data_IF_445391270008
#
_entry.id   IF_445391270008
#
_cell.length_a   1.000
_cell.length_b   1.000
_cell.length_c   1.000
_cell.angle_alpha   90.00
_cell.angle_beta   90.00
_cell.angle_gamma   90.00
#
_symmetry.space_group_name_H-M   'P 1'
#
loop_
_entity.id
_entity.type
_entity.pdbx_description
1 polymer ?
#
# COMPACT_ATOMS: atom_id res chain seq x y z
N UNK A 1 7.94 -28.73 -16.15
CA UNK A 1 8.53 -27.28 -16.88
C UNK A 1 8.17 -26.42 -15.35
N UNK A 2 9.28 -26.12 -14.73
CA UNK A 2 9.62 -25.63 -13.55
C UNK A 2 8.71 -23.68 -13.72
N UNK A 3 8.58 -23.58 -12.89
CA UNK A 3 7.66 -22.12 -12.85
C UNK A 3 8.81 -21.28 -12.09
N UNK A 4 9.88 -20.06 -12.78
CA UNK A 4 10.63 -19.28 -12.58
C UNK A 4 9.89 -18.12 -11.73
N UNK A 5 10.36 -17.88 -10.38
CA UNK A 5 9.74 -16.82 -9.71
C UNK A 5 10.81 -15.66 -10.10
N UNK A 6 10.84 -14.69 -11.10
CA UNK A 6 12.31 -13.59 -10.99
C UNK A 6 11.53 -12.85 -10.00
N UNK A 7 12.22 -12.47 -8.98
CA UNK A 7 12.63 -11.23 -8.63
C UNK A 7 12.90 -11.42 -6.70
N UNK A 8 13.00 -13.15 -6.50
CA UNK A 8 13.39 -13.26 -4.71
C UNK A 8 14.57 -13.79 -4.88
N UNK A 9 15.62 -13.06 -4.34
CA UNK A 9 16.59 -13.23 -3.60
C UNK A 9 17.60 -14.74 -4.25
N UNK A 10 18.87 -14.20 -4.87
CA UNK A 10 20.20 -15.92 -5.48
C UNK A 10 20.02 -16.15 -3.76
N UNK A 11 19.79 -15.53 -2.73
CA UNK A 11 19.85 -16.41 -1.15
C UNK A 11 18.92 -17.44 -0.76
N UNK A 12 17.93 -17.03 -1.45
CA UNK A 12 16.92 -17.62 -1.04
C UNK A 12 16.91 -19.10 -1.79
N UNK A 13 17.38 -18.93 -2.66
CA UNK A 13 17.52 -20.02 -4.25
C UNK A 13 18.47 -21.02 -3.18
N UNK A 14 19.56 -20.35 -3.09
CA UNK A 14 20.98 -21.28 -2.47
C UNK A 14 19.95 -21.44 -0.92
N UNK A 15 19.82 -21.34 -0.22
CA UNK A 15 19.22 -21.71 0.76
C UNK A 15 18.34 -22.71 1.13
N UNK A 16 17.53 -23.32 -0.38
CA UNK A 16 16.72 -24.28 -0.90
C UNK A 16 17.25 -25.23 -0.75
N UNK A 17 19.21 -25.22 -1.27
CA UNK A 17 19.59 -26.25 -1.65
C UNK A 17 19.73 -27.24 -0.36
N UNK A 18 19.45 -28.59 -0.42
CA UNK A 18 19.58 -29.37 0.45
C UNK A 18 20.42 -29.87 1.72
N UNK A 19 21.99 -28.81 1.70
CA UNK A 19 22.85 -28.57 1.97
C UNK A 19 23.36 -27.03 2.58
N UNK A 20 22.12 -26.58 2.93
CA UNK A 20 22.39 -25.29 3.25
C UNK A 20 22.49 -25.37 4.81
N UNK A 21 23.15 -24.47 5.25
CA UNK A 21 23.62 -24.74 6.59
C UNK A 21 22.45 -24.41 7.84
N UNK A 22 21.95 -25.01 8.50
CA UNK A 22 21.05 -24.44 9.74
C UNK A 22 21.00 -22.98 10.35
N UNK A 23 22.43 -22.51 10.08
CA UNK A 23 22.48 -21.41 10.74
C UNK A 23 21.86 -20.37 9.52
N UNK A 24 21.77 -20.34 8.24
CA UNK A 24 21.24 -19.78 7.23
C UNK A 24 19.61 -19.62 7.59
N UNK A 25 19.43 -20.44 8.02
CA UNK A 25 17.59 -20.52 7.63
C UNK A 25 17.54 -19.81 9.05
N UNK A 26 17.72 -20.05 10.17
CA UNK A 26 17.29 -19.28 11.70
C UNK A 26 17.66 -17.69 11.10
N UNK A 27 19.00 -17.74 10.84
CA UNK A 27 19.39 -16.12 10.37
C UNK A 27 17.82 -15.22 9.30
N UNK A 28 17.41 -16.22 8.21
CA UNK A 28 16.56 -15.78 7.39
C UNK A 28 15.70 -15.48 7.98
N UNK A 29 15.49 -16.39 9.08
CA UNK A 29 13.80 -16.19 9.68
C UNK A 29 14.23 -14.95 10.90
N UNK A 30 14.85 -14.82 11.07
CA UNK A 30 15.04 -13.57 11.92
C UNK A 30 15.08 -12.42 11.11
N UNK A 31 15.75 -12.55 10.23
CA UNK A 31 16.34 -11.24 9.17
C UNK A 31 14.95 -10.92 8.06
N UNK A 32 13.95 -11.82 8.08
CA UNK A 32 12.66 -11.57 7.64
C UNK A 32 11.57 -10.48 8.79
N UNK A 33 11.76 -10.93 9.77
CA UNK A 33 10.77 -10.56 11.01
C UNK A 33 11.01 -9.43 11.23
N UNK A 34 12.40 -8.90 10.82
CA UNK A 34 13.23 -7.41 11.24
C UNK A 34 12.89 -6.84 10.34
N UNK A 35 12.95 -7.11 8.98
CA UNK A 35 12.68 -6.31 7.96
C UNK A 35 11.13 -6.06 7.68
N UNK A 36 10.20 -7.19 7.90
CA UNK A 36 9.19 -7.03 7.95
C UNK A 36 8.49 -5.92 8.98
N UNK A 37 8.86 -6.11 10.27
CA UNK A 37 8.77 -5.23 11.30
C UNK A 37 9.32 -3.49 11.22
N UNK A 38 10.11 -3.23 10.21
CA UNK A 38 10.56 -2.20 10.09
C UNK A 38 9.88 -1.51 8.67
N UNK A 39 9.50 -2.50 7.52
CA UNK A 39 8.45 -2.00 6.59
C UNK A 39 7.31 -1.52 6.98
N UNK A 40 6.49 -2.27 8.17
CA UNK A 40 5.39 -2.42 8.81
C UNK A 40 5.19 -1.01 9.71
N UNK A 41 6.47 -0.30 10.31
CA UNK A 41 6.29 0.83 11.05
C UNK A 41 6.60 1.98 9.93
N UNK A 42 6.59 2.60 8.94
CA UNK A 42 6.77 3.57 8.29
C UNK A 42 5.68 3.62 7.17
N UNK A 43 5.19 2.73 7.05
CA UNK A 43 3.34 2.60 6.37
C UNK A 43 1.94 2.73 7.34
N UNK A 44 2.21 1.80 8.70
CA UNK A 44 1.62 2.40 9.66
C UNK A 44 1.55 3.79 10.26
N UNK A 45 2.79 4.35 10.67
CA UNK A 45 2.49 5.72 11.24
C UNK A 45 2.01 6.71 9.69
N UNK A 46 2.34 6.72 8.31
CA UNK A 46 1.74 7.39 7.38
C UNK A 46 0.23 7.17 7.47
N UNK A 47 -0.05 6.07 7.53
CA UNK A 47 -1.37 5.73 7.59
C UNK A 47 -2.44 5.84 8.85
N UNK A 48 -1.67 6.53 9.90
CA UNK A 48 -2.14 6.80 11.44
C UNK A 48 -2.37 8.38 11.54
N UNK A 49 -1.14 9.17 10.62
CA UNK A 49 -1.14 10.36 10.40
C UNK A 49 -2.35 10.71 9.62
N UNK A 50 -2.13 9.98 8.22
CA UNK A 50 -3.42 10.23 7.12
C UNK A 50 -5.05 10.10 7.75
N UNK A 51 -4.96 8.88 8.44
CA UNK A 51 -6.51 8.99 9.29
C UNK A 51 -6.66 9.64 10.68
N UNK A 52 -5.67 10.34 11.04
CA UNK A 52 -5.81 11.49 12.38
C UNK A 52 -6.48 12.77 11.77
N UNK A 53 -5.71 13.32 10.60
CA UNK A 53 -5.80 14.79 9.25
C UNK A 53 -7.58 13.73 9.59
N UNK A 54 -7.61 12.80 8.50
CA UNK A 54 -8.94 12.46 8.00
C UNK A 54 -10.37 12.95 9.72
N UNK A 55 -9.83 11.86 10.51
CA UNK A 55 -10.96 12.18 11.88
C UNK A 55 -10.80 13.59 12.51
N UNK A 56 -9.85 14.41 11.91
CA UNK A 56 -9.62 15.63 12.56
C UNK A 56 -10.57 16.73 11.18
N UNK A 57 -10.98 16.77 10.30
CA UNK A 57 -11.10 17.00 9.39
C UNK A 57 -12.87 17.05 9.73
N UNK A 58 -13.61 15.54 9.73
CA UNK A 58 -15.00 14.87 10.30
C UNK A 58 -15.07 15.59 11.33
N UNK A 59 -14.66 15.42 12.54
CA UNK A 59 -14.92 16.43 13.50
C UNK A 59 -14.73 17.54 13.52
N UNK A 60 -14.40 18.82 12.77
CA UNK A 60 -14.06 19.60 12.26
C UNK A 60 -15.45 20.45 11.96
N UNK A 61 -15.61 19.51 11.14
CA UNK A 61 -17.29 19.38 10.34
C UNK A 61 -18.25 19.46 10.95
N UNK A 62 -18.21 18.59 11.62
CA UNK A 62 -19.38 18.22 13.25
C UNK A 62 -19.76 19.51 14.34
N UNK A 63 -18.56 20.35 14.45
CA UNK A 63 -18.23 21.07 15.22
C UNK A 63 -18.17 20.68 16.60
N UNK A 64 -17.08 19.58 16.54
CA UNK A 64 -16.65 18.92 17.76
C UNK A 64 -15.30 18.92 17.77
N UNK A 65 -14.83 20.28 18.77
CA UNK A 65 -13.33 20.40 18.85
C UNK A 65 -12.74 19.14 20.09
N UNK A 66 -12.63 18.10 19.98
CA UNK A 66 -11.65 17.41 20.50
C UNK A 66 -10.46 16.84 20.79
N UNK A 67 -9.48 16.48 21.99
CA UNK A 67 -7.76 17.05 21.84
C UNK A 67 -7.62 15.76 20.73
N UNK A 68 -5.98 16.66 19.93
CA UNK A 68 -5.27 16.12 19.17
C UNK A 68 -4.77 14.71 19.35
N UNK A 69 -4.50 14.63 20.92
CA UNK A 69 -4.37 13.30 21.47
C UNK A 69 -5.68 11.58 20.72
N UNK A 70 -6.75 12.76 21.51
CA UNK A 70 -7.83 11.52 21.45
C UNK A 70 -7.91 11.25 19.83
N UNK A 71 -7.99 12.11 18.91
CA UNK A 71 -8.44 11.61 17.63
C UNK A 71 -7.64 10.90 17.29
N UNK A 72 -5.71 10.80 17.76
CA UNK A 72 -4.76 9.98 17.28
C UNK A 72 -5.05 8.57 18.33
N UNK A 73 -5.29 8.31 18.90
CA UNK A 73 -5.78 6.81 19.78
C UNK A 73 -6.87 6.51 19.31
N UNK A 74 -7.94 7.40 18.59
CA UNK A 74 -9.15 6.63 17.68
C UNK A 74 -8.60 6.12 16.75
N UNK A 75 -7.90 6.99 15.92
CA UNK A 75 -7.84 6.35 14.35
C UNK A 75 -6.94 5.47 14.35
N UNK A 76 -5.79 5.14 15.70
CA UNK A 76 -4.97 3.90 16.08
C UNK A 76 -5.68 2.86 16.11
N UNK A 77 -6.86 2.85 17.14
CA UNK A 77 -7.70 1.82 17.45
C UNK A 77 -8.87 1.45 16.49
N UNK A 78 -9.23 2.57 15.80
CA UNK A 78 -10.24 2.07 14.43
C UNK A 78 -9.31 1.36 13.34
N UNK A 79 -8.21 1.67 13.05
CA UNK A 79 -7.19 0.97 11.78
C UNK A 79 -7.10 -0.17 12.29
N UNK A 80 -6.44 -0.35 13.54
CA UNK A 80 -5.81 -1.99 13.96
C UNK A 80 -7.65 -2.46 14.40
N UNK A 81 -8.44 -2.29 15.06
CA UNK A 81 -9.32 -3.16 15.21
C UNK A 81 -10.04 -3.76 14.02
N UNK A 82 -10.30 -2.88 12.74
CA UNK A 82 -10.91 -2.82 11.47
C UNK A 82 -9.99 -3.80 11.10
N UNK A 83 -8.97 -4.09 11.05
CA UNK A 83 -7.73 -4.90 10.30
C UNK A 83 -8.18 -6.20 10.97
N UNK A 84 -7.85 -6.33 12.36
CA UNK A 84 -7.57 -7.31 13.19
C UNK A 84 -9.24 -7.97 13.19
N UNK A 85 -10.26 -7.14 12.79
CA UNK A 85 -11.50 -8.37 12.97
C UNK A 85 -11.48 -8.83 11.33
N UNK A 86 -11.05 -8.21 10.16
CA UNK A 86 -11.10 -8.49 8.46
C UNK A 86 -10.06 -9.92 9.06
N UNK A 87 -8.92 -9.76 9.32
CA UNK A 87 -8.24 -10.95 9.21
C UNK A 87 -8.37 -12.51 9.99
N UNK A 88 -9.37 -11.73 10.92
CA UNK A 88 -10.12 -12.92 11.51
C UNK A 88 -11.15 -13.54 10.91
N UNK A 89 -12.35 -12.65 9.95
CA UNK A 89 -13.37 -13.37 9.32
C UNK A 89 -12.59 -13.70 8.32
N UNK A 90 -11.56 -13.48 7.79
CA UNK A 90 -10.98 -14.29 6.60
C UNK A 90 -9.79 -14.27 6.28
N UNK A 91 -9.20 -15.86 5.97
CA UNK A 91 -7.48 -16.02 6.28
C UNK A 91 -6.83 -15.82 4.81
N UNK A 92 -8.28 -15.39 3.78
CA UNK A 92 -7.46 -15.46 2.60
C UNK A 92 -7.30 -13.58 2.31
N UNK A 93 -7.13 -12.64 3.68
CA UNK A 93 -6.88 -11.65 3.62
C UNK A 93 -6.02 -10.75 2.53
N UNK A 94 -5.07 -11.69 2.15
CA UNK A 94 -4.16 -11.30 1.31
C UNK A 94 -4.64 -11.21 -0.14
N UNK A 95 -5.57 -12.32 -0.28
CA UNK A 95 -6.23 -11.88 -2.08
C UNK A 95 -6.84 -10.52 -1.66
N UNK A 96 -7.64 -10.34 -0.77
CA UNK A 96 -8.30 -8.83 -0.20
C UNK A 96 -7.40 -7.66 -0.64
N UNK A 97 -6.33 -7.97 0.11
CA UNK A 97 -5.44 -6.51 -0.43
C UNK A 97 -5.12 -6.32 -1.61
N UNK A 98 -4.35 -7.99 -2.03
CA UNK A 98 -3.86 -7.31 -3.59
C UNK A 98 -5.08 -7.04 -4.50
N UNK A 99 -6.60 -7.23 -4.22
CA UNK A 99 -7.14 -7.20 -5.30
C UNK A 99 -7.43 -5.58 -5.15
N UNK A 100 -7.65 -4.88 -3.59
CA UNK A 100 -7.65 -3.59 -3.53
C UNK A 100 -6.49 -2.70 -3.85
N UNK A 101 -5.46 -3.08 -3.25
CA UNK A 101 -3.88 -2.64 -4.09
C UNK A 101 -3.65 -2.24 -5.22
N UNK A 102 -3.73 -3.18 -6.28
CA UNK A 102 -4.00 -3.13 -7.92
C UNK A 102 -4.81 -1.98 -8.42
N UNK A 103 -5.72 -2.22 -8.26
CA UNK A 103 -6.44 -1.19 -8.83
C UNK A 103 -6.16 0.76 -8.46
N UNK A 104 -5.44 0.64 -6.73
CA UNK A 104 -5.07 1.65 -6.57
C UNK A 104 -3.48 2.15 -6.90
N UNK A 105 -2.95 0.99 -7.15
CA UNK A 105 -1.65 1.73 -7.60
C UNK A 105 -1.51 2.38 -8.54
N UNK A 106 -2.29 1.29 -9.93
CA UNK A 106 -2.77 2.29 -11.18
C UNK A 106 -3.09 3.42 -11.31
N UNK A 107 -4.16 3.63 -10.30
CA UNK A 107 -4.66 5.09 -10.43
C UNK A 107 -3.91 6.05 -9.59
N UNK A 108 -2.74 6.02 -8.53
CA UNK A 108 -1.76 6.35 -8.75
C UNK A 108 -0.84 6.81 -9.47
N UNK A 109 -0.15 5.33 -9.90
CA UNK A 109 0.91 5.59 -11.25
C UNK A 109 -0.27 6.67 -12.65
N UNK A 110 -1.04 6.48 -12.81
CA UNK A 110 -1.54 7.00 -14.02
C UNK A 110 -2.49 8.49 -13.80
N UNK A 111 -3.28 8.39 -13.06
CA UNK A 111 -4.39 9.75 -12.76
C UNK A 111 -3.45 10.46 -11.56
N UNK A 112 -2.75 10.01 -10.67
CA UNK A 112 -1.76 11.41 -10.21
C UNK A 112 -0.99 12.52 -10.91
N UNK A 113 -0.15 11.57 -11.81
CA UNK A 113 0.64 12.75 -12.72
C UNK A 113 -0.25 13.37 -13.73
N UNK A 114 -1.23 12.57 -13.81
CA UNK A 114 -2.29 13.29 -15.23
C UNK A 114 -2.83 14.67 -14.68
N UNK A 115 -3.47 14.74 -13.46
CA UNK A 115 -4.85 15.28 -12.28
C UNK A 115 -3.34 16.73 -12.10
N UNK A 116 -2.09 16.34 -12.15
CA UNK A 116 -0.96 17.18 -11.66
C UNK A 116 -0.85 18.38 -12.66
N UNK A 117 -0.79 17.69 -13.38
CA UNK A 117 -0.71 18.84 -14.72
C UNK A 117 -1.50 19.50 -14.90
N UNK A 118 -2.81 19.13 -15.04
CA UNK A 118 -3.99 20.12 -14.98
C UNK A 118 -4.33 20.92 -13.99
N UNK A 119 -4.05 20.05 -12.56
CA UNK A 119 -4.56 21.46 -11.86
C UNK A 119 -3.61 22.48 -11.08
N UNK A 120 -2.14 21.91 -11.28
CA UNK A 120 -0.87 22.85 -11.01
C UNK A 120 -0.80 23.95 -12.61
N UNK A 121 -0.82 25.34 -12.13
CA UNK A 121 -1.19 26.51 -13.35
C UNK A 121 0.62 26.34 -13.71
N UNK A 122 1.56 25.58 -13.26
CA UNK A 122 3.22 25.87 -13.11
C UNK A 122 3.63 25.41 -14.23
N UNK A 123 2.22 24.32 -13.81
CA UNK A 123 3.19 22.77 -14.81
C UNK A 123 2.12 22.68 -16.48
N UNK A 124 1.32 23.61 -16.74
CA UNK A 124 0.75 24.22 -18.28
C UNK A 124 1.48 24.35 -19.27
N UNK A 125 3.31 24.78 -19.41
CA UNK A 125 3.56 24.02 -20.55
C UNK A 125 4.10 23.03 -21.08
N UNK A 126 3.41 21.71 -19.85
CA UNK A 126 4.28 20.23 -19.93
C UNK A 126 2.71 19.90 -20.27
N UNK A 127 2.04 20.73 -20.70
CA UNK A 127 0.66 19.86 -21.36
C UNK A 127 0.00 19.34 -22.23
N UNK A 128 1.59 17.95 -22.45
CA UNK A 128 1.07 16.79 -23.66
C UNK A 128 0.10 16.35 -23.86
N UNK A 129 -0.26 15.79 -25.47
CA UNK A 129 -0.33 14.82 -25.58
C UNK A 129 -0.21 13.58 -24.88
N UNK A 130 0.67 13.11 -24.71
CA UNK A 130 1.10 12.30 -23.88
C UNK A 130 0.56 11.87 -22.69
N UNK A 131 0.13 12.89 -21.93
CA UNK A 131 -0.72 12.61 -21.06
C UNK A 131 -2.00 12.52 -20.95
N UNK A 132 -2.40 12.97 -22.06
CA UNK A 132 -4.36 12.40 -22.01
C UNK A 132 -3.92 10.97 -22.81
N UNK A 133 -2.83 10.31 -23.19
CA UNK A 133 -2.82 8.94 -23.54
C UNK A 133 -2.56 7.95 -22.88
N UNK A 134 -1.68 8.42 -21.39
CA UNK A 134 -1.34 7.73 -20.55
C UNK A 134 -2.55 7.49 -19.44
N UNK A 135 -3.32 8.71 -19.16
CA UNK A 135 -4.57 8.96 -18.95
C UNK A 135 -5.89 7.57 -19.17
N UNK A 136 -5.56 7.77 -20.45
CA UNK A 136 -6.61 6.76 -21.55
C UNK A 136 -6.27 5.37 -21.17
N UNK A 137 -4.77 5.12 -21.11
CA UNK A 137 -4.21 3.77 -20.96
C UNK A 137 -4.40 3.29 -19.54
N UNK A 138 -4.34 4.15 -18.68
CA UNK A 138 -4.53 3.95 -17.10
C UNK A 138 -5.86 3.35 -16.84
N UNK A 139 -6.55 4.38 -17.10
CA UNK A 139 -8.17 4.19 -17.36
C UNK A 139 -8.41 2.40 -18.03
N UNK A 140 -8.04 2.43 -19.08
CA UNK A 140 -8.51 0.87 -19.71
C UNK A 140 -7.97 -0.23 -18.57
N UNK A 141 -6.35 -0.07 -18.08
CA UNK A 141 -5.87 -0.92 -17.27
C UNK A 141 -6.74 -0.84 -15.82
N UNK A 142 -7.04 0.19 -15.13
CA UNK A 142 -8.31 -0.09 -14.14
C UNK A 142 -9.34 -0.67 -14.40
N UNK A 143 -9.88 -0.36 -15.65
CA UNK A 143 -10.85 -1.40 -15.96
C UNK A 143 -10.68 -2.98 -16.10
N UNK A 144 -9.86 -3.31 -16.77
CA UNK A 144 -9.48 -4.72 -17.44
C UNK A 144 -9.25 -5.54 -15.23
N UNK A 145 -8.75 -4.72 -14.84
CA UNK A 145 -8.44 -4.75 -13.58
C UNK A 145 -9.61 -5.16 -12.65
N UNK A 146 -10.98 -4.65 -13.03
CA UNK A 146 -12.35 -4.83 -12.31
C UNK A 146 -12.81 -5.97 -13.30
N UNK A 147 -12.78 -5.96 -14.44
CA UNK A 147 -13.61 -6.72 -15.03
C UNK A 147 -13.19 -8.14 -15.60
N UNK A 148 -11.59 -8.66 -15.09
CA UNK A 148 -11.17 -9.78 -15.67
C UNK A 148 -10.44 -10.37 -14.51
#
# INVERSE_FOLDING_TARGET
AAARPAGGTRLSARALRPNAPAWLSISGIIVAVVAMSKSFLGTYFGVIEGATEMVRTTLQQVGVKKSRAFNRALSIMLVSGITFIICCINPNAISMIYAISGPLIAMILFIMPTLSTYLIPALKPYRSVGNFITLVVGLLCVSVMFFG
#
